data_IF_167812803534
#
_entry.id   IF_167812803534
#
_cell.length_a   1.000
_cell.length_b   1.000
_cell.length_c   1.000
_cell.angle_alpha   90.00
_cell.angle_beta   90.00
_cell.angle_gamma   90.00
#
_symmetry.space_group_name_H-M   'P 1'
#
loop_
_entity.id
_entity.type
_entity.pdbx_description
1 polymer ?
#
# COMPACT_ATOMS: atom_id res chain seq x y z
N UNK A 1 -1.88 67.29 36.45
CA UNK A 1 -0.83 67.50 35.20
C UNK A 1 -0.57 66.19 35.15
N UNK A 2 -0.59 65.75 33.41
CA UNK A 2 0.51 64.75 32.63
C UNK A 2 0.40 63.68 32.81
N UNK A 3 -0.39 62.85 31.98
CA UNK A 3 0.43 62.06 30.97
C UNK A 3 1.17 61.45 31.34
N UNK A 4 1.18 60.11 30.67
CA UNK A 4 2.36 58.96 30.47
C UNK A 4 1.73 57.89 29.67
N UNK A 5 1.47 58.31 28.57
CA UNK A 5 0.93 57.03 27.71
C UNK A 5 1.92 55.97 27.10
N UNK A 6 2.01 54.94 27.92
CA UNK A 6 2.68 53.60 26.86
C UNK A 6 1.81 52.57 26.03
N UNK A 7 2.10 52.88 25.23
CA UNK A 7 1.63 51.97 24.06
C UNK A 7 1.85 50.42 23.89
N UNK A 8 1.20 49.88 24.03
CA UNK A 8 2.32 48.11 23.81
C UNK A 8 1.49 47.86 22.73
N UNK A 9 2.10 47.57 21.88
CA UNK A 9 2.04 46.65 20.32
C UNK A 9 2.03 45.37 20.54
N UNK A 10 0.88 44.74 20.94
CA UNK A 10 0.80 43.73 20.32
C UNK A 10 0.99 42.79 19.00
N UNK A 11 1.86 41.89 18.48
CA UNK A 11 2.28 41.79 17.21
C UNK A 11 1.17 40.70 17.32
N UNK A 12 0.32 40.51 17.35
CA UNK A 12 -0.70 39.27 16.68
C UNK A 12 -0.13 38.75 15.62
N UNK A 13 1.10 37.86 15.11
CA UNK A 13 1.25 37.58 13.82
C UNK A 13 0.44 36.41 13.68
N UNK A 14 -0.85 36.67 13.43
CA UNK A 14 -1.84 35.38 12.90
C UNK A 14 -1.47 35.02 11.37
N UNK A 15 -0.90 33.94 11.51
CA UNK A 15 -0.48 33.16 10.02
C UNK A 15 -1.85 32.33 9.61
N UNK A 16 -2.42 33.71 9.01
CA UNK A 16 -3.95 32.99 8.43
C UNK A 16 -3.31 32.68 6.94
N UNK A 17 -3.11 31.62 7.05
CA UNK A 17 -2.93 30.79 5.31
C UNK A 17 -4.53 31.45 4.77
N UNK A 18 -4.14 31.95 3.90
CA UNK A 18 -4.92 32.99 2.69
C UNK A 18 -5.77 31.03 1.92
N UNK A 19 -6.56 30.62 2.14
CA UNK A 19 -7.52 29.84 0.86
C UNK A 19 -7.28 31.01 0.17
N UNK A 20 -6.54 30.57 -1.10
CA UNK A 20 -6.51 31.00 -2.60
C UNK A 20 -7.51 30.49 -3.31
N UNK A 21 -8.29 31.27 -3.28
CA UNK A 21 -10.03 30.85 -4.25
C UNK A 21 -9.25 30.87 -5.95
N UNK A 22 -8.54 29.58 -6.36
CA UNK A 22 -8.49 29.28 -7.55
C UNK A 22 -9.79 29.72 -8.64
N UNK A 23 -10.65 30.52 -8.69
CA UNK A 23 -11.13 30.78 -9.69
C UNK A 23 -10.60 31.95 -10.57
N UNK A 24 -9.50 31.84 -11.17
CA UNK A 24 -8.85 32.63 -12.41
C UNK A 24 -9.15 32.19 -13.55
N UNK A 25 -9.93 32.34 -14.37
CA UNK A 25 -10.20 31.51 -15.67
C UNK A 25 -8.73 31.78 -16.67
N UNK A 26 -7.99 31.91 -16.26
CA UNK A 26 -6.92 32.28 -16.88
C UNK A 26 -5.68 31.42 -17.05
N UNK A 27 -5.94 30.24 -15.65
CA UNK A 27 -4.63 29.02 -15.89
C UNK A 27 -4.99 27.92 -16.49
N UNK A 28 -4.46 27.69 -17.43
CA UNK A 28 -4.44 26.73 -18.07
C UNK A 28 -3.27 25.80 -18.48
N UNK A 29 -3.21 24.68 -17.54
CA UNK A 29 -1.68 23.96 -17.69
C UNK A 29 -1.61 22.94 -19.09
N UNK A 30 -0.55 23.06 -18.96
CA UNK A 30 0.06 22.10 -20.29
C UNK A 30 -0.12 20.67 -20.07
N UNK A 31 -1.21 19.94 -20.80
CA UNK A 31 -1.55 18.59 -19.88
C UNK A 31 -2.29 18.19 -21.51
N UNK A 32 -1.82 16.92 -22.36
CA UNK A 32 -2.76 16.33 -23.50
C UNK A 32 -4.07 15.72 -23.23
N UNK A 33 -4.74 15.65 -23.95
CA UNK A 33 -5.59 14.46 -23.38
C UNK A 33 -5.25 13.07 -23.87
N UNK A 34 -4.46 12.77 -24.32
CA UNK A 34 -3.55 11.36 -24.72
C UNK A 34 -2.65 11.23 -23.37
N UNK A 35 -2.65 11.60 -22.80
CA UNK A 35 -1.74 11.73 -21.30
C UNK A 35 -2.70 11.36 -20.48
N UNK A 36 -3.70 11.42 -20.91
CA UNK A 36 -5.31 11.12 -19.72
C UNK A 36 -5.52 9.63 -19.82
N UNK A 37 -5.70 9.83 -21.70
CA UNK A 37 -5.44 8.08 -22.22
C UNK A 37 -4.90 7.05 -21.89
N UNK A 38 -3.92 7.75 -22.02
CA UNK A 38 -2.49 6.59 -21.44
C UNK A 38 -2.93 5.68 -19.77
N UNK A 39 -3.00 6.89 -18.87
CA UNK A 39 -3.28 6.87 -18.05
C UNK A 39 -4.46 5.42 -17.50
N UNK A 40 -5.77 6.14 -18.39
CA UNK A 40 -7.17 5.19 -18.31
C UNK A 40 -6.39 4.13 -18.63
N UNK A 41 -6.03 3.84 -19.60
CA UNK A 41 -5.23 2.63 -19.86
C UNK A 41 -4.28 1.53 -18.86
N UNK A 42 -3.06 2.12 -18.64
CA UNK A 42 -2.12 1.74 -17.17
C UNK A 42 -3.26 1.30 -15.98
N UNK A 43 -4.14 2.26 -15.96
CA UNK A 43 -5.49 1.98 -14.77
C UNK A 43 -6.07 0.48 -15.34
N UNK A 44 -6.46 0.61 -16.41
CA UNK A 44 -7.42 -1.20 -16.62
C UNK A 44 -6.96 -1.97 -16.88
N UNK A 45 -5.41 -2.13 -17.36
CA UNK A 45 -4.65 -3.22 -17.47
C UNK A 45 -4.69 -4.32 -16.84
N UNK A 46 -5.08 -4.20 -16.17
CA UNK A 46 -5.96 -5.37 -14.71
C UNK A 46 -7.12 -5.54 -13.94
N UNK A 47 -7.40 -4.49 -14.55
CA UNK A 47 -9.34 -4.25 -14.00
C UNK A 47 -10.61 -4.87 -14.54
N UNK A 48 -10.23 -5.00 -16.22
CA UNK A 48 -11.22 -5.26 -16.89
C UNK A 48 -12.65 -6.02 -16.80
N UNK A 49 -12.44 -6.43 -15.60
CA UNK A 49 -13.56 -7.29 -15.10
C UNK A 49 -14.37 -6.45 -13.76
N UNK A 50 -13.72 -5.84 -13.22
CA UNK A 50 -14.21 -5.33 -11.84
C UNK A 50 -15.29 -4.40 -11.93
N UNK A 51 -16.11 -4.48 -11.13
CA UNK A 51 -17.56 -3.80 -11.40
C UNK A 51 -17.26 -2.11 -11.37
N UNK A 52 -16.58 -1.61 -10.95
CA UNK A 52 -16.02 -0.15 -11.29
C UNK A 52 -15.86 0.22 -12.83
N UNK A 53 -14.58 -0.48 -12.97
CA UNK A 53 -14.55 -0.43 -14.61
C UNK A 53 -16.03 -0.52 -15.44
N UNK A 54 -15.86 -1.93 -15.50
CA UNK A 54 -17.48 -2.36 -16.33
C UNK A 54 -18.53 -0.61 -15.88
N UNK A 55 -18.99 -0.07 -14.74
CA UNK A 55 -19.84 0.63 -14.51
C UNK A 55 -19.08 2.37 -15.13
N UNK A 56 -18.11 2.53 -15.14
CA UNK A 56 -17.26 3.42 -16.22
C UNK A 56 -17.44 3.29 -17.73
N UNK A 57 -17.23 2.55 -18.11
CA UNK A 57 -16.69 2.33 -19.55
C UNK A 57 -17.77 2.45 -20.76
N UNK A 58 -19.02 2.79 -20.20
CA UNK A 58 -20.12 3.45 -21.14
C UNK A 58 -19.95 4.61 -21.26
N UNK A 59 -19.32 5.70 -20.69
CA UNK A 59 -19.31 6.96 -20.36
C UNK A 59 -17.80 7.02 -20.59
N UNK A 60 -16.59 6.27 -20.59
CA UNK A 60 -15.38 6.49 -20.35
C UNK A 60 -14.78 7.87 -21.43
N UNK A 61 -15.40 8.02 -22.57
CA UNK A 61 -14.86 8.73 -23.69
C UNK A 61 -15.31 10.16 -22.66
N UNK A 62 -16.35 10.48 -22.40
CA UNK A 62 -16.61 11.78 -21.79
C UNK A 62 -16.39 12.23 -20.95
N UNK A 63 -16.23 11.32 -19.74
CA UNK A 63 -15.41 11.19 -18.58
C UNK A 63 -13.90 11.07 -18.90
N UNK A 64 -13.04 10.99 -19.56
CA UNK A 64 -11.69 11.60 -20.11
C UNK A 64 -11.49 12.92 -20.60
N UNK A 65 -12.52 13.32 -21.24
CA UNK A 65 -12.45 14.71 -22.03
C UNK A 65 -12.83 15.52 -20.67
N UNK A 66 -13.78 15.07 -19.71
CA UNK A 66 -14.08 16.04 -18.14
C UNK A 66 -12.71 16.28 -17.19
N UNK A 67 -12.02 14.72 -17.27
CA UNK A 67 -10.98 14.55 -16.39
C UNK A 67 -9.63 15.73 -16.87
N UNK A 68 -9.87 15.70 -18.07
CA UNK A 68 -8.65 16.95 -18.97
C UNK A 68 -8.75 17.86 -18.94
N UNK A 69 -10.31 18.30 -19.02
CA UNK A 69 -10.95 19.58 -18.80
C UNK A 69 -10.31 20.46 -17.30
N UNK A 70 -11.03 19.45 -16.15
CA UNK A 70 -10.76 19.94 -14.81
C UNK A 70 -9.68 20.24 -14.71
N UNK A 71 -8.77 19.15 -14.47
CA UNK A 71 -7.31 19.42 -14.30
C UNK A 71 -6.79 20.62 -15.34
N UNK A 72 -6.79 20.76 -16.56
CA UNK A 72 -6.70 21.85 -17.11
C UNK A 72 -6.58 22.84 -16.96
N UNK A 73 -7.93 23.06 -16.61
CA UNK A 73 -8.50 24.15 -15.83
C UNK A 73 -8.59 24.90 -14.49
N UNK A 74 -7.76 24.19 -13.53
CA UNK A 74 -7.42 23.61 -12.02
C UNK A 74 -8.95 23.81 -11.51
N UNK A 75 -9.96 22.73 -11.98
CA UNK A 75 -11.12 22.66 -11.60
C UNK A 75 -11.09 21.23 -10.68
N UNK A 76 -10.34 20.61 -11.22
CA UNK A 76 -10.22 19.01 -10.23
C UNK A 76 -10.21 18.86 -9.11
N UNK A 77 -11.57 17.81 -8.83
CA UNK A 77 -11.89 17.55 -7.16
C UNK A 77 -11.77 16.81 -7.20
N UNK A 78 -11.42 15.69 -6.23
CA UNK A 78 -11.11 14.33 -6.16
C UNK A 78 -12.44 13.90 -5.94
N UNK A 79 -13.16 12.95 -6.41
CA UNK A 79 -15.07 12.41 -5.97
C UNK A 79 -15.10 11.49 -4.54
N UNK A 80 -16.40 11.17 -4.47
CA UNK A 80 -16.48 9.91 -3.15
C UNK A 80 -15.68 8.29 -3.29
N UNK A 81 -14.79 8.82 -2.14
CA UNK A 81 -14.13 7.60 -2.19
C UNK A 81 -15.22 6.46 -1.30
N UNK A 82 -14.45 5.17 -1.63
CA UNK A 82 -15.07 3.90 -0.74
C UNK A 82 -14.23 3.68 0.41
N UNK A 83 -14.81 3.84 1.36
CA UNK A 83 -14.28 3.47 2.87
C UNK A 83 -14.66 1.82 3.17
N UNK A 84 -13.60 0.80 3.70
CA UNK A 84 -14.10 -0.47 4.36
C UNK A 84 -12.79 -0.87 5.43
N UNK A 85 -13.22 -1.69 6.13
CA UNK A 85 -12.26 -2.49 6.85
C UNK A 85 -11.66 -3.90 6.42
N UNK A 86 -10.40 -4.08 6.07
CA UNK A 86 -10.00 -5.61 6.13
C UNK A 86 -9.35 -5.70 7.28
N UNK A 87 -9.93 -7.41 7.88
CA UNK A 87 -9.94 -7.66 8.99
C UNK A 87 -8.62 -8.47 9.49
N UNK A 88 -8.06 -8.86 7.73
CA UNK A 88 -6.94 -9.85 7.72
C UNK A 88 -5.86 -9.10 7.24
N UNK A 89 -4.27 -9.61 7.56
CA UNK A 89 -4.05 -10.23 8.72
C UNK A 89 -4.25 -9.88 9.97
N UNK A 90 -4.54 -7.73 9.72
CA UNK A 90 -4.64 -6.73 10.78
C UNK A 90 -5.84 -5.76 10.15
N UNK A 91 -6.54 -5.90 11.51
CA UNK A 91 -7.83 -5.10 11.31
C UNK A 91 -7.09 -3.45 10.29
N UNK A 92 -7.62 -3.10 9.20
CA UNK A 92 -7.13 -1.99 8.57
C UNK A 92 -8.29 -1.22 7.94
N UNK A 93 -8.32 0.07 8.38
CA UNK A 93 -8.81 1.07 6.83
C UNK A 93 -7.95 0.82 5.42
N UNK A 94 -8.84 0.85 4.70
CA UNK A 94 -8.66 0.76 3.05
C UNK A 94 -10.07 2.09 2.57
N UNK A 95 -9.33 3.14 1.97
CA UNK A 95 -9.63 3.64 0.76
C UNK A 95 -9.75 3.27 -0.49
N UNK A 96 -10.80 3.31 -1.29
CA UNK A 96 -10.60 2.91 -2.87
C UNK A 96 -11.01 4.16 -3.12
N UNK A 97 -10.68 5.14 -4.06
CA UNK A 97 -10.83 5.92 -4.92
C UNK A 97 -11.69 5.71 -5.78
N UNK A 98 -12.61 7.04 -5.95
CA UNK A 98 -13.55 6.75 -7.57
C UNK A 98 -12.21 6.27 -8.50
N UNK A 99 -13.50 5.76 -9.61
CA UNK A 99 -12.62 5.23 -10.60
C UNK A 99 -12.19 6.24 -11.33
N UNK A 100 -12.96 7.76 -11.34
CA UNK A 100 -12.02 8.80 -12.65
C UNK A 100 -10.99 9.19 -12.24
N UNK A 101 -10.83 9.43 -10.17
CA UNK A 101 -9.81 9.71 -9.25
C UNK A 101 -8.42 8.65 -9.68
N UNK A 102 -8.58 7.34 -9.65
CA UNK A 102 -7.68 6.24 -10.25
C UNK A 102 -7.11 6.47 -11.42
N UNK A 103 -7.97 7.22 -12.94
CA UNK A 103 -7.27 7.39 -13.64
C UNK A 103 -6.09 8.72 -13.21
N UNK A 104 -6.19 9.61 -12.60
CA UNK A 104 -5.73 10.84 -12.48
C UNK A 104 -4.42 10.68 -11.26
N UNK A 105 -4.92 9.54 -10.53
CA UNK A 105 -3.60 8.36 -9.63
C UNK A 105 -2.46 7.54 -10.49
N UNK A 106 -2.99 7.27 -11.40
CA UNK A 106 -2.10 6.21 -12.87
C UNK A 106 -1.12 7.97 -13.53
N UNK A 107 -2.24 8.92 -13.92
CA UNK A 107 -1.47 9.68 -14.46
C UNK A 107 -0.34 10.68 -14.07
N UNK A 108 -0.42 10.96 -12.60
CA UNK A 108 0.69 11.37 -11.46
C UNK A 108 1.96 9.94 -11.15
N UNK A 109 1.05 8.96 -11.21
CA UNK A 109 2.23 8.32 -11.24
C UNK A 109 2.82 7.48 -12.41
N UNK A 110 2.52 7.64 -13.72
CA UNK A 110 3.37 7.21 -14.56
C UNK A 110 4.57 8.45 -14.92
N UNK A 111 4.22 9.72 -14.31
CA UNK A 111 5.37 10.92 -14.12
C UNK A 111 6.52 10.31 -13.03
N UNK A 112 5.42 10.47 -12.01
CA UNK A 112 6.64 10.14 -10.92
C UNK A 112 7.59 9.06 -11.29
N UNK A 113 7.14 7.96 -11.22
CA UNK A 113 7.40 6.72 -10.30
C UNK A 113 9.00 6.54 -11.06
N UNK A 114 8.95 6.54 -12.49
CA UNK A 114 10.53 6.63 -12.75
C UNK A 114 11.23 6.91 -12.46
N UNK A 115 10.58 8.56 -11.70
CA UNK A 115 12.12 9.31 -11.03
C UNK A 115 12.58 9.11 -9.50
N UNK A 116 11.39 8.19 -8.92
CA UNK A 116 11.65 7.70 -7.49
C UNK A 116 12.08 6.38 -7.83
N UNK A 117 11.90 5.55 -9.39
CA UNK A 117 13.00 4.48 -9.51
C UNK A 117 13.83 5.14 -9.47
N UNK A 118 14.99 5.46 -10.26
CA UNK A 118 15.93 6.27 -9.91
C UNK A 118 16.63 6.57 -9.04
N UNK A 119 15.71 7.62 -8.64
CA UNK A 119 16.32 7.69 -6.63
C UNK A 119 16.54 6.51 -5.87
N UNK A 120 15.31 5.53 -5.80
CA UNK A 120 15.44 4.07 -5.35
C UNK A 120 17.28 3.76 -5.78
N UNK A 121 17.09 3.66 -7.03
CA UNK A 121 18.30 2.79 -7.42
C UNK A 121 19.31 3.54 -7.15
N UNK A 122 19.58 4.61 -7.15
CA UNK A 122 20.71 5.71 -6.84
C UNK A 122 21.31 5.36 -5.18
N UNK A 123 20.38 5.29 -4.59
CA UNK A 123 20.15 4.88 -2.79
C UNK A 123 20.74 3.31 -2.42
N UNK A 124 21.34 2.95 -3.45
CA UNK A 124 21.53 1.72 -3.49
C UNK A 124 20.12 0.17 -3.13
N UNK A 125 19.62 0.58 -4.06
CA UNK A 125 17.86 -0.15 -4.06
C UNK A 125 18.00 -1.13 -2.80
N UNK A 126 17.84 -0.32 -2.03
CA UNK A 126 17.68 -1.30 -0.45
C UNK A 126 15.62 -1.02 0.16
N UNK A 127 14.85 -0.20 -0.64
CA UNK A 127 13.68 -0.51 -0.82
C UNK A 127 13.11 -1.23 -1.43
N UNK A 128 12.83 -2.56 -1.02
CA UNK A 128 11.82 -3.43 -1.54
C UNK A 128 10.00 -3.48 -1.46
N UNK A 129 9.51 -2.76 -1.41
CA UNK A 129 8.31 -2.81 -1.48
C UNK A 129 7.65 -1.72 -2.88
N UNK A 130 6.48 -1.69 -3.06
CA UNK A 130 5.48 -0.86 -4.11
C UNK A 130 6.64 -0.40 -5.30
N UNK A 131 7.03 -1.45 -5.47
CA UNK A 131 8.29 -1.23 -6.91
C UNK A 131 8.13 -1.98 -8.08
N UNK A 132 8.09 -1.84 -9.05
CA UNK A 132 8.31 -2.98 -10.07
C UNK A 132 9.46 -4.03 -9.91
N UNK A 133 8.82 -5.16 -10.11
CA UNK A 133 10.62 -6.60 -10.22
C UNK A 133 10.75 -6.68 -8.08
N UNK A 134 10.00 -5.71 -7.30
CA UNK A 134 10.61 -6.12 -5.91
C UNK A 134 9.53 -6.25 -5.38
N UNK A 135 9.38 -6.83 -4.29
CA UNK A 135 8.29 -7.86 -3.10
C UNK A 135 8.80 -8.71 -1.76
N UNK A 136 8.24 -9.07 -1.14
CA UNK A 136 8.71 -9.81 -0.24
C UNK A 136 9.57 -10.93 -0.69
N UNK A 137 9.70 -11.41 -1.85
CA UNK A 137 10.59 -12.99 -2.35
C UNK A 137 11.94 -11.81 -2.49
N UNK A 138 12.17 -11.07 -2.77
CA UNK A 138 13.23 -10.29 -3.33
C UNK A 138 13.85 -9.55 -1.73
N UNK A 139 12.82 -8.91 -0.79
CA UNK A 139 13.07 -8.51 0.57
C UNK A 139 14.06 -9.71 1.31
N UNK A 140 13.27 -11.05 1.42
CA UNK A 140 13.72 -12.21 2.01
C UNK A 140 15.31 -13.08 1.33
N UNK A 141 15.33 -12.84 0.19
CA UNK A 141 16.57 -13.46 -0.97
C UNK A 141 17.50 -12.10 -0.39
N UNK A 142 17.68 -11.14 -0.70
CA UNK A 142 18.84 -10.11 -0.13
C UNK A 142 18.85 -9.80 1.09
N UNK A 143 18.11 -9.97 2.28
CA UNK A 143 18.16 -10.42 3.94
C UNK A 143 18.58 -11.77 4.11
N UNK A 144 18.66 -12.67 3.33
CA UNK A 144 19.12 -13.88 3.52
C UNK A 144 20.99 -13.85 3.27
N UNK A 145 21.30 -12.86 2.47
CA UNK A 145 22.33 -12.48 1.67
C UNK A 145 22.84 -12.00 2.28
N UNK A 146 22.36 -10.68 3.15
CA UNK A 146 23.49 -9.98 4.35
C UNK A 146 23.83 -10.66 5.64
N UNK A 147 22.70 -11.90 5.83
CA UNK A 147 22.47 -12.38 6.92
C UNK A 147 24.05 -14.02 6.77
N UNK A 148 24.00 -14.10 5.52
CA UNK A 148 24.50 -15.19 5.39
C UNK A 148 26.46 -14.83 4.83
N UNK A 149 25.93 -13.59 4.73
CA UNK A 149 27.78 -12.69 4.98
C UNK A 149 28.68 -12.75 5.92
N UNK A 150 27.63 -12.07 7.13
CA UNK A 150 27.91 -12.13 8.24
C UNK A 150 27.24 -12.55 9.29
N UNK A 151 27.42 -14.16 9.81
CA UNK A 151 26.69 -15.00 10.77
C UNK A 151 26.78 -14.48 11.78
N UNK A 152 28.03 -14.13 12.05
CA UNK A 152 28.70 -13.51 13.47
C UNK A 152 28.18 -12.12 14.14
N UNK A 153 27.59 -11.35 13.67
CA UNK A 153 27.54 -10.24 13.30
C UNK A 153 25.66 -10.27 14.19
N UNK A 154 25.20 -8.84 14.82
CA UNK A 154 24.10 -8.02 15.16
C UNK A 154 23.10 -8.10 14.01
N UNK A 155 21.71 -8.27 14.16
CA UNK A 155 20.83 -7.78 13.19
C UNK A 155 20.19 -7.01 14.36
N UNK A 156 19.69 -5.80 13.81
CA UNK A 156 18.72 -4.71 14.35
C UNK A 156 17.28 -4.71 13.64
N UNK A 157 16.18 -4.83 14.32
CA UNK A 157 14.96 -4.40 13.15
C UNK A 157 13.93 -3.48 13.71
N UNK A 158 13.54 -2.62 13.26
CA UNK A 158 12.88 -1.66 13.31
C UNK A 158 11.49 -1.53 13.00
N UNK A 159 10.60 -0.43 13.56
CA UNK A 159 9.18 -0.42 12.48
C UNK A 159 9.21 1.35 12.97
N UNK A 160 8.63 1.85 11.87
CA UNK A 160 8.02 2.99 12.23
C UNK A 160 7.06 3.41 12.46
N UNK A 161 6.47 3.67 13.67
CA UNK A 161 4.90 3.99 14.07
C UNK A 161 4.12 4.80 13.55
N UNK A 162 3.25 3.55 13.34
CA UNK A 162 1.67 4.24 12.54
C UNK A 162 2.36 5.03 11.28
N UNK A 163 3.04 4.61 10.44
CA UNK A 163 3.67 5.25 9.22
C UNK A 163 2.58 5.83 8.38
N UNK A 164 1.54 5.22 8.05
CA UNK A 164 0.64 5.92 6.56
C UNK A 164 0.03 6.76 7.77
N UNK A 165 -0.37 6.88 8.90
CA UNK A 165 -0.99 7.99 10.00
C UNK A 165 -0.20 8.99 9.85
N UNK A 166 0.82 8.77 10.27
CA UNK A 166 1.63 9.82 10.81
C UNK A 166 2.67 10.52 10.06
N UNK A 167 2.45 10.31 8.55
CA UNK A 167 3.35 11.12 7.39
C UNK A 167 2.81 12.96 7.47
N UNK A 168 3.76 13.56 7.53
CA UNK A 168 3.00 15.25 7.40
C UNK A 168 3.12 15.49 6.18
N UNK A 169 1.66 16.18 5.52
CA UNK A 169 1.27 16.12 4.18
C UNK A 169 2.09 17.44 4.12
N UNK A 170 2.57 18.26 4.59
CA UNK A 170 3.08 19.50 4.12
C UNK A 170 4.49 19.28 4.01
N UNK A 171 4.78 18.70 5.18
CA UNK A 171 6.41 17.76 4.92
C UNK A 171 6.43 17.09 3.48
N UNK A 172 5.54 16.23 3.22
CA UNK A 172 5.37 15.03 2.09
C UNK A 172 5.45 15.91 0.87
N UNK A 173 4.38 17.33 0.92
CA UNK A 173 4.40 17.94 -0.41
C UNK A 173 5.61 18.78 -0.45
N UNK A 174 6.30 19.35 0.36
CA UNK A 174 7.89 20.23 -0.19
C UNK A 174 8.81 19.30 -0.38
N UNK A 175 8.30 18.15 0.27
CA UNK A 175 10.16 17.40 -0.38
C UNK A 175 9.50 16.91 -1.60
N UNK A 176 8.32 16.62 -2.07
CA UNK A 176 7.46 16.45 -3.74
C UNK A 176 7.97 17.55 -4.74
N UNK A 177 7.89 18.63 -4.08
CA UNK A 177 7.66 19.99 -4.58
C UNK A 177 9.10 20.28 -5.26
N UNK A 178 10.30 20.34 -4.71
CA UNK A 178 11.24 20.25 -4.24
C UNK A 178 12.23 19.27 -5.47
N UNK A 179 11.68 17.92 -5.54
CA UNK A 179 12.25 16.81 -5.97
C UNK A 179 11.56 16.74 -7.34
N UNK A 180 10.55 16.83 -7.77
CA UNK A 180 9.80 17.08 -8.83
C UNK A 180 10.50 18.45 -9.96
N UNK A 181 10.19 19.46 -9.36
CA UNK A 181 11.27 20.67 -9.89
C UNK A 181 12.66 20.45 -10.41
N UNK A 182 13.33 19.49 -9.68
CA UNK A 182 14.87 19.03 -10.01
C UNK A 182 14.95 18.33 -11.01
N UNK A 183 13.89 17.04 -11.23
CA UNK A 183 14.25 15.94 -11.85
C UNK A 183 12.98 15.80 -13.26
N UNK A 184 12.50 16.40 -13.36
CA UNK A 184 11.00 16.14 -13.80
C UNK A 184 11.40 16.98 -15.06
N UNK A 185 11.16 16.76 -16.40
CA UNK A 185 11.81 17.45 -17.20
C UNK A 185 10.56 17.80 -18.19
N UNK A 186 9.36 17.42 -18.53
CA UNK A 186 7.93 17.51 -19.00
C UNK A 186 7.60 19.10 -19.12
N UNK A 187 6.96 19.39 -20.42
CA UNK A 187 6.33 21.00 -20.04
C UNK A 187 5.63 21.20 -19.49
N UNK A 188 4.86 19.95 -18.74
CA UNK A 188 3.31 19.84 -18.05
C UNK A 188 3.86 19.48 -16.51
N UNK A 189 5.22 19.94 -16.09
CA UNK A 189 5.81 20.14 -14.46
C UNK A 189 4.64 21.05 -13.50
N UNK A 190 4.14 22.25 -14.07
CA UNK A 190 3.28 22.88 -13.10
C UNK A 190 2.04 22.14 -13.27
N UNK A 191 1.35 21.74 -14.17
CA UNK A 191 0.67 20.75 -14.10
C UNK A 191 0.75 19.38 -12.95
N UNK A 192 1.42 19.02 -13.37
CA UNK A 192 2.29 17.98 -12.15
C UNK A 192 2.20 18.09 -10.80
N UNK A 193 2.69 19.64 -11.07
CA UNK A 193 2.66 19.93 -9.37
C UNK A 193 1.32 20.54 -8.63
N UNK A 194 0.36 20.84 -9.47
CA UNK A 194 -0.82 21.05 -8.85
C UNK A 194 -1.82 19.65 -8.43
N UNK A 195 -1.14 18.59 -9.93
CA UNK A 195 -2.00 17.30 -9.18
C UNK A 195 -1.56 16.75 -8.03
N UNK A 196 0.03 17.50 -8.12
CA UNK A 196 0.69 16.44 -7.02
C UNK A 196 0.06 16.87 -5.32
N UNK A 197 -0.29 18.76 -5.42
CA UNK A 197 -0.49 18.88 -4.11
C UNK A 197 -2.09 18.50 -3.81
N UNK A 198 -3.02 18.58 -4.81
CA UNK A 198 -4.33 17.72 -4.87
C UNK A 198 -4.22 16.42 -3.85
N UNK A 199 -3.18 15.20 -4.93
CA UNK A 199 -3.23 14.05 -4.03
C UNK A 199 -2.84 14.06 -2.56
N UNK A 200 -1.65 15.04 -2.29
CA UNK A 200 -0.99 14.91 -0.75
C UNK A 200 -2.21 15.39 0.03
N UNK A 201 -2.31 16.42 -0.07
CA UNK A 201 -3.70 17.51 0.47
C UNK A 201 -5.30 16.72 0.96
N UNK A 202 -5.56 16.03 -0.29
CA UNK A 202 -6.73 15.07 -0.34
C UNK A 202 -7.16 14.60 0.95
N UNK A 203 -7.90 14.91 1.39
CA UNK A 203 -8.92 14.09 3.11
C UNK A 203 -9.96 13.28 2.69
N UNK A 204 -9.92 12.13 2.02
CA UNK A 204 -10.93 11.31 2.02
C UNK A 204 -11.78 10.68 2.11
N UNK A 205 -11.40 10.73 3.82
CA UNK A 205 -12.09 10.69 5.24
C UNK A 205 -13.39 12.01 5.17
N UNK A 206 -13.39 12.76 4.37
CA UNK A 206 -14.61 13.85 4.63
C UNK A 206 -15.36 13.71 3.41
N UNK A 207 -15.36 12.73 2.44
CA UNK A 207 -15.77 12.90 1.60
C UNK A 207 -15.93 11.01 0.71
N UNK A 208 -16.19 10.08 1.94
CA UNK A 208 -16.34 9.08 1.59
C UNK A 208 -17.76 7.88 2.05
N UNK A 209 -17.85 6.97 1.10
CA UNK A 209 -18.76 6.23 1.51
C UNK A 209 -18.19 4.95 2.44
N UNK A 210 -18.80 4.43 3.39
CA UNK A 210 -18.75 3.27 4.50
C UNK A 210 -19.26 2.26 3.90
N UNK A 211 -18.77 1.14 3.92
CA UNK A 211 -18.89 0.03 2.98
C UNK A 211 -18.97 -1.01 4.35
N UNK A 212 -18.23 -0.95 5.08
CA UNK A 212 -17.91 -2.00 6.09
C UNK A 212 -19.09 -1.81 7.47
N UNK A 213 -19.64 -2.69 7.85
CA UNK A 213 -20.58 -2.06 9.58
C UNK A 213 -19.77 -1.60 10.35
N UNK A 214 -20.20 -0.61 11.05
CA UNK A 214 -19.62 0.56 12.04
C UNK A 214 -18.91 -0.17 13.30
N UNK A 215 -19.24 -0.96 13.77
CA UNK A 215 -19.09 -2.18 15.06
C UNK A 215 -17.31 -2.76 14.37
N UNK A 216 -17.07 -2.82 13.14
CA UNK A 216 -15.47 -3.30 12.14
C UNK A 216 -14.47 -2.23 12.55
N UNK A 217 -14.95 -1.01 12.71
CA UNK A 217 -13.91 0.06 12.97
C UNK A 217 -12.99 0.02 14.70
N UNK A 218 -14.28 -0.16 15.01
CA UNK A 218 -14.19 -0.07 17.06
C UNK A 218 -12.78 -1.10 16.96
N UNK A 219 -12.40 -2.02 16.08
CA UNK A 219 -11.14 -2.69 16.08
C UNK A 219 -9.79 -2.62 15.90
N UNK A 220 -10.05 -1.35 15.10
CA UNK A 220 -9.19 -0.30 14.81
C UNK A 220 -8.50 0.94 15.83
N UNK A 221 -7.32 1.09 16.12
CA UNK A 221 -6.90 1.89 17.38
C UNK A 221 -7.38 3.28 16.36
N UNK A 222 -7.19 4.47 17.28
CA UNK A 222 -7.85 5.34 16.75
C UNK A 222 -6.54 5.94 16.15
N UNK A 223 -5.31 6.05 16.86
CA UNK A 223 -3.85 6.08 15.95
C UNK A 223 -3.76 5.32 14.26
N UNK A 224 -4.23 3.87 14.33
CA UNK A 224 -4.43 3.48 12.88
C UNK A 224 -5.69 3.98 12.13
N UNK A 225 -6.58 5.22 11.67
CA UNK A 225 -7.18 5.37 11.16
C UNK A 225 -7.52 6.56 10.84
N UNK A 226 -7.77 7.39 10.04
CA UNK A 226 -7.21 8.75 8.95
C UNK A 226 -8.94 9.24 9.90
N UNK A 227 -9.92 8.75 10.28
CA UNK A 227 -11.38 9.50 10.87
C UNK A 227 -10.35 9.65 12.14
N UNK A 228 -9.31 9.56 12.96
CA UNK A 228 -8.63 9.90 14.07
C UNK A 228 -7.16 10.81 13.82
N UNK A 229 -7.20 11.13 12.70
CA UNK A 229 -6.04 11.76 12.32
C UNK A 229 -6.19 13.44 12.12
N UNK A 230 -5.25 14.17 12.53
CA UNK A 230 -5.26 15.75 12.20
C UNK A 230 -5.38 15.44 10.44
N UNK A 231 -6.33 16.85 9.90
CA UNK A 231 -5.94 16.97 8.36
C UNK A 231 -4.74 17.07 8.06
N UNK A 232 -3.53 17.71 8.46
CA UNK A 232 -2.30 17.80 7.99
C UNK A 232 -1.76 16.74 7.93
N UNK A 233 -2.03 15.53 8.70
CA UNK A 233 -1.66 14.26 8.61
C UNK A 233 -2.46 12.80 8.32
N UNK A 234 -1.33 11.98 7.36
CA UNK A 234 -1.43 10.72 7.21
C UNK A 234 -2.05 10.46 5.53
N UNK A 235 -1.76 9.62 4.88
CA UNK A 235 -2.58 8.91 3.65
C UNK A 235 -3.11 8.06 3.66
N UNK A 236 -3.88 7.64 2.79
CA UNK A 236 -5.19 6.77 3.11
C UNK A 236 -4.62 5.70 2.56
N UNK A 237 -4.75 4.61 2.99
CA UNK A 237 -4.13 3.01 2.81
C UNK A 237 -5.38 2.41 1.62
N UNK A 238 -4.55 2.25 0.35
CA UNK A 238 -5.15 1.32 -0.80
C UNK A 238 -5.38 1.76 -1.62
N UNK A 239 -4.79 3.25 -2.16
CA UNK A 239 -4.59 4.38 -3.09
C UNK A 239 -2.90 4.05 -3.58
N UNK A 240 -2.66 4.33 -5.01
CA UNK A 240 -1.36 4.44 -5.62
C UNK A 240 -0.82 5.22 -5.22
N UNK A 241 -0.84 6.38 -5.22
CA UNK A 241 -0.09 7.45 -4.71
C UNK A 241 0.27 7.65 -3.53
N UNK A 242 -0.57 7.16 -2.45
CA UNK A 242 -0.15 6.78 -1.18
C UNK A 242 0.81 5.81 -0.95
N UNK A 243 1.37 4.98 -2.10
CA UNK A 243 2.47 3.70 -1.61
C UNK A 243 3.29 4.50 -2.44
N UNK A 244 3.17 4.85 -3.33
CA UNK A 244 4.21 5.73 -3.85
C UNK A 244 5.07 6.68 -3.08
N UNK A 245 3.76 7.44 -2.26
CA UNK A 245 4.37 8.61 -1.65
C UNK A 245 5.03 8.43 -0.45
N UNK A 246 4.77 7.08 0.36
CA UNK A 246 5.35 6.56 1.62
C UNK A 246 6.54 6.38 1.02
N UNK A 247 6.83 5.20 0.26
CA UNK A 247 8.07 4.84 -0.03
C UNK A 247 9.08 6.14 -0.54
N UNK A 248 8.77 7.10 -1.20
CA UNK A 248 9.37 7.81 -1.61
C UNK A 248 10.14 9.12 0.00
N UNK A 249 9.11 9.22 0.59
CA UNK A 249 9.32 9.73 1.66
C UNK A 249 9.96 8.66 2.59
N UNK A 250 9.89 7.99 2.83
CA UNK A 250 11.01 7.00 3.66
C UNK A 250 12.03 6.67 3.04
N UNK A 251 12.60 7.39 1.77
CA UNK A 251 13.58 6.79 1.36
C UNK A 251 15.27 8.15 1.39
N UNK A 252 14.28 9.44 2.30
CA UNK A 252 15.20 10.08 3.47
C UNK A 252 15.80 9.48 4.24
N UNK A 253 15.72 8.40 4.93
CA UNK A 253 15.98 7.55 5.79
C UNK A 253 17.03 6.61 5.07
N UNK A 254 16.47 6.06 4.00
CA UNK A 254 17.52 5.54 3.21
C UNK A 254 18.91 5.78 3.13
N UNK A 255 18.67 7.00 2.52
CA UNK A 255 20.05 7.74 2.59
C UNK A 255 20.70 8.54 3.63
N UNK A 256 20.06 9.13 4.48
CA UNK A 256 20.62 9.07 5.37
C UNK A 256 21.53 7.86 6.48
N UNK A 257 20.97 6.38 6.21
CA UNK A 257 21.65 5.17 6.62
C UNK A 257 22.87 4.82 5.67
N UNK A 258 22.75 5.02 4.66
CA UNK A 258 23.78 4.33 3.82
C UNK A 258 24.66 5.04 3.25
N UNK A 259 24.33 6.84 3.16
CA UNK A 259 25.12 7.65 2.72
C UNK A 259 25.88 8.15 3.74
N UNK A 260 24.95 8.98 4.93
CA UNK A 260 25.36 9.70 5.85
C UNK A 260 26.31 8.69 7.07
N UNK A 261 25.50 7.96 7.23
CA UNK A 261 26.05 6.95 8.22
C UNK A 261 27.23 5.78 7.99
N UNK A 262 27.00 5.81 6.40
CA UNK A 262 27.98 4.29 5.83
C UNK A 262 27.50 2.96 6.16
N UNK A 263 25.97 2.75 6.72
CA UNK A 263 25.94 1.62 6.86
C UNK A 263 25.46 0.74 6.08
N UNK A 264 26.03 -0.30 4.93
CA UNK A 264 25.52 -1.12 3.87
C UNK A 264 24.89 -2.20 4.36
N UNK A 265 25.05 -2.39 5.36
CA UNK A 265 23.79 -3.40 5.08
C UNK A 265 22.75 -3.75 6.31
N UNK A 266 21.99 -2.81 5.34
CA UNK A 266 20.66 -2.39 5.33
C UNK A 266 19.68 -2.23 3.96
N UNK A 267 18.36 -2.85 4.71
CA UNK A 267 16.99 -3.46 3.83
C UNK A 267 15.62 -3.20 4.66
N UNK A 268 14.93 -2.06 4.08
CA UNK A 268 13.61 -1.83 4.05
C UNK A 268 12.82 -2.50 3.01
N UNK A 269 11.36 -2.42 4.07
CA UNK A 269 9.90 -2.71 3.49
C UNK A 269 9.30 -2.06 4.17
N UNK A 270 8.86 -0.78 3.55
CA UNK A 270 8.06 0.41 3.73
C UNK A 270 8.17 0.56 5.25
N UNK A 271 7.56 0.73 6.39
CA UNK A 271 8.00 1.20 7.45
C UNK A 271 8.77 -0.38 8.49
N UNK A 272 8.69 -1.06 7.67
CA UNK A 272 9.50 -2.48 8.71
C UNK A 272 11.12 -1.94 8.04
N UNK A 273 12.22 -2.13 8.85
CA UNK A 273 13.46 -2.81 8.26
C UNK A 273 14.29 -3.26 9.22
N UNK A 274 15.66 -3.42 8.55
CA UNK A 274 16.21 -4.59 9.22
C UNK A 274 18.09 -3.79 8.97
N UNK A 275 19.03 -3.84 9.94
CA UNK A 275 20.27 -3.36 9.82
C UNK A 275 21.07 -4.34 10.46
N UNK A 276 22.28 -5.01 9.60
CA UNK A 276 23.14 -5.08 10.90
C UNK A 276 24.65 -4.79 11.11
N UNK A 277 25.00 -5.24 12.02
CA UNK A 277 26.19 -4.21 12.71
C UNK A 277 27.38 -5.29 12.90
N UNK A 278 28.35 -5.27 13.12
CA UNK A 278 29.47 -6.02 13.88
C UNK A 278 29.04 -6.14 15.23
N UNK A 279 28.73 -5.12 16.06
CA UNK A 279 28.47 -5.37 17.43
C UNK A 279 27.34 -5.51 18.37
N UNK A 280 26.72 -5.38 18.90
CA UNK A 280 25.55 -5.19 19.94
C UNK A 280 25.95 -3.89 20.02
N UNK A 281 26.72 -3.19 20.61
CA UNK A 281 27.20 -1.73 21.56
C UNK A 281 26.79 -1.05 20.32
N UNK A 282 26.94 -1.24 18.98
CA UNK A 282 27.06 -0.21 17.55
C UNK A 282 25.60 0.00 17.48
N UNK A 283 24.85 -1.18 17.29
CA UNK A 283 23.21 -1.03 17.49
C UNK A 283 22.45 -0.58 18.73
N UNK A 284 22.87 -0.81 19.43
CA UNK A 284 22.16 0.04 20.37
C UNK A 284 22.80 1.92 20.39
N UNK A 285 24.03 1.96 20.45
CA UNK A 285 23.89 3.82 20.26
C UNK A 285 23.12 3.89 18.92
N UNK A 286 23.27 3.20 17.85
CA UNK A 286 22.53 3.95 16.84
C UNK A 286 21.16 3.96 16.90
N UNK A 287 20.10 3.48 18.06
CA UNK A 287 18.95 3.41 18.84
C UNK A 287 18.46 5.05 18.57
N UNK A 288 19.26 5.45 19.85
CA UNK A 288 18.86 7.07 19.91
C UNK A 288 19.15 8.07 18.74
N UNK A 289 19.83 7.64 17.70
CA UNK A 289 20.25 8.72 16.66
C UNK A 289 19.16 8.18 15.79
N UNK A 290 18.74 7.09 15.69
CA UNK A 290 17.70 6.97 14.35
C UNK A 290 16.29 7.77 14.80
N UNK A 291 15.89 7.81 16.19
CA UNK A 291 15.14 7.90 16.89
C UNK A 291 14.67 9.66 16.76
N UNK A 292 16.31 10.08 16.87
CA UNK A 292 16.05 11.92 16.63
C UNK A 292 15.44 12.22 15.09
N UNK A 293 16.72 11.18 14.27
CA UNK A 293 16.65 11.52 12.76
C UNK A 293 14.87 11.71 12.34
N UNK A 294 14.23 10.41 12.95
CA UNK A 294 12.80 10.38 12.17
C UNK A 294 11.67 11.22 12.69
N UNK A 295 12.08 11.63 14.19
CA UNK A 295 11.32 12.73 14.54
C UNK A 295 11.94 13.98 14.29
N UNK A 296 13.12 14.61 13.68
CA UNK A 296 13.33 15.74 13.61
C UNK A 296 13.47 15.93 11.90
N UNK A 297 13.42 14.81 10.99
CA UNK A 297 13.46 15.11 9.73
C UNK A 297 12.15 14.76 8.77
N UNK A 298 11.60 13.37 9.66
CA UNK A 298 10.64 13.25 8.68
C UNK A 298 9.37 12.85 9.84
N UNK A 299 9.42 13.62 11.01
CA UNK A 299 8.12 14.18 11.90
C UNK A 299 7.42 13.01 12.48
N UNK A 300 7.82 11.52 12.07
CA UNK A 300 7.70 10.50 12.44
C UNK A 300 8.45 9.84 13.93
N UNK A 301 8.03 8.68 14.79
CA UNK A 301 8.08 8.15 15.62
C UNK A 301 9.02 6.35 15.04
N UNK A 302 10.14 6.02 15.90
CA UNK A 302 10.22 4.76 15.89
C UNK A 302 9.65 4.52 17.21
N UNK A 303 8.86 2.99 16.55
CA UNK A 303 8.06 1.98 17.31
C UNK A 303 8.53 1.74 18.42
N UNK A 304 8.10 2.43 19.95
CA UNK A 304 9.16 1.79 21.01
C UNK A 304 9.12 -0.05 21.33
N UNK A 305 7.88 -0.56 20.90
CA UNK A 305 7.96 -1.54 21.38
C UNK A 305 8.34 -3.29 20.05
N UNK A 306 9.08 -2.22 18.90
CA UNK A 306 9.38 -2.89 18.14
C UNK A 306 10.80 -2.62 17.75
N UNK A 307 11.78 -2.31 18.73
CA UNK A 307 12.91 -2.52 18.60
C UNK A 307 13.69 -3.65 18.88
N UNK A 308 14.18 -5.17 18.08
CA UNK A 308 14.47 -5.68 18.02
C UNK A 308 16.24 -5.97 17.77
N UNK A 309 16.94 -6.24 18.37
CA UNK A 309 18.65 -6.37 18.71
C UNK A 309 19.04 -7.76 18.74
N UNK A 310 19.33 -8.63 18.28
CA UNK A 310 19.59 -9.83 18.61
C UNK A 310 21.17 -10.18 17.79
N UNK A 311 21.78 -11.16 17.73
CA UNK A 311 23.18 -12.09 17.28
C UNK A 311 22.40 -12.88 16.01
N UNK A 312 22.76 -12.12 14.76
CA UNK A 312 22.64 -12.92 13.55
C UNK A 312 21.88 -14.43 13.26
N UNK A 313 23.05 -15.21 14.39
CA UNK A 313 22.81 -16.89 14.50
C UNK A 313 21.54 -17.16 14.61
N UNK A 314 20.70 -16.19 15.66
CA UNK A 314 19.44 -16.55 16.09
C UNK A 314 18.22 -16.17 15.03
N UNK A 315 18.74 -16.09 13.86
CA UNK A 315 17.72 -15.77 12.69
C UNK A 315 17.19 -14.09 13.21
N UNK A 316 16.59 -13.74 12.30
CA UNK A 316 15.89 -12.19 11.67
C UNK A 316 14.08 -12.62 11.56
N UNK A 317 12.90 -12.37 12.43
CA UNK A 317 12.18 -12.10 11.46
C UNK A 317 11.80 -10.67 10.27
N UNK A 318 11.84 -11.24 9.63
CA UNK A 318 11.57 -10.46 8.52
C UNK A 318 10.15 -10.68 7.40
N UNK A 319 9.15 -9.54 7.09
CA UNK A 319 8.48 -9.91 6.10
C UNK A 319 7.82 -11.05 6.13
N UNK A 320 7.38 -11.72 7.16
CA UNK A 320 7.00 -12.52 7.85
C UNK A 320 7.53 -14.08 7.29
N UNK A 321 9.10 -14.46 7.07
CA UNK A 321 9.81 -15.27 6.96
C UNK A 321 10.44 -14.71 7.98
N UNK A 322 11.34 -16.20 8.51
CA UNK A 322 12.38 -16.24 9.67
C UNK A 322 13.57 -16.69 8.90
N UNK A 323 14.33 -15.76 8.71
CA UNK A 323 15.73 -15.62 7.97
C UNK A 323 16.87 -15.77 9.27
N UNK A 324 17.52 -16.99 8.79
CA UNK A 324 18.76 -17.84 9.97
C UNK A 324 19.81 -17.52 8.69
N UNK A 325 21.17 -17.85 9.20
CA UNK A 325 22.24 -18.38 8.26
C UNK A 325 22.13 -19.96 7.70
N UNK A 326 21.93 -19.39 5.89
CA UNK A 326 21.72 -20.34 5.10
C UNK A 326 20.54 -21.10 5.21
N UNK A 327 19.72 -20.92 6.01
CA UNK A 327 18.00 -20.79 6.08
C UNK A 327 17.15 -20.23 6.30
N UNK A 328 15.88 -20.58 5.36
CA UNK A 328 14.61 -19.71 5.57
C UNK A 328 13.56 -20.35 6.06
N UNK A 329 12.83 -19.93 6.92
CA UNK A 329 11.63 -20.35 7.19
C UNK A 329 10.80 -19.56 7.39
N UNK A 330 9.20 -20.17 7.19
CA UNK A 330 7.90 -19.41 7.26
C UNK A 330 7.96 -19.12 9.03
N UNK A 331 7.00 -17.39 8.99
CA UNK A 331 7.26 -17.54 10.52
C UNK A 331 5.78 -18.64 11.09
N UNK A 332 6.15 -18.75 12.45
CA UNK A 332 5.53 -19.06 13.25
C UNK A 332 3.77 -18.74 13.15
N UNK A 333 4.16 -17.28 13.36
CA UNK A 333 2.56 -16.22 13.25
C UNK A 333 2.27 -16.51 11.91
N UNK A 334 2.68 -16.78 11.01
CA UNK A 334 2.63 -16.78 9.66
C UNK A 334 1.91 -18.27 9.52
N UNK A 335 2.23 -19.13 9.98
CA UNK A 335 1.95 -20.34 9.90
C UNK A 335 0.38 -20.85 10.57
N UNK A 336 0.33 -20.03 11.72
CA UNK A 336 -0.75 -20.20 12.50
C UNK A 336 -1.46 -19.18 12.14
N UNK A 337 -1.72 -18.44 11.82
CA UNK A 337 -2.84 -17.60 10.88
C UNK A 337 -3.56 -18.54 9.33
N UNK A 338 -2.47 -19.51 8.96
CA UNK A 338 -2.74 -20.25 7.82
C UNK A 338 -3.69 -21.48 8.28
N UNK A 339 -3.13 -22.07 9.46
CA UNK A 339 -4.16 -23.13 10.10
C UNK A 339 -5.15 -22.83 10.72
N UNK A 340 -5.52 -21.52 11.16
CA UNK A 340 -6.30 -21.02 11.80
C UNK A 340 -7.15 -20.56 10.25
N UNK A 341 -7.14 -20.20 9.45
CA UNK A 341 -7.70 -20.35 8.12
C UNK A 341 -8.35 -21.29 7.10
N UNK A 342 -7.57 -22.63 7.46
CA UNK A 342 -7.82 -23.44 6.86
C UNK A 342 -8.96 -24.44 7.71
N UNK A 343 -8.76 -23.94 9.03
CA UNK A 343 -9.85 -24.40 10.24
C UNK A 343 -11.50 -23.84 9.74
N UNK A 344 -11.33 -22.37 9.77
CA UNK A 344 -12.20 -21.70 9.71
C UNK A 344 -12.90 -22.48 8.23
N UNK A 345 -12.65 -22.32 6.84
CA UNK A 345 -12.97 -23.19 5.83
C UNK A 345 -13.19 -24.45 5.71
N UNK A 346 -12.76 -25.53 6.46
CA UNK A 346 -13.04 -26.64 7.04
C UNK A 346 -14.35 -26.65 7.41
N UNK A 347 -14.70 -25.75 8.56
CA UNK A 347 -15.72 -25.66 9.33
C UNK A 347 -17.08 -25.36 8.59
N UNK A 348 -17.24 -24.22 7.49
CA UNK A 348 -17.87 -24.00 6.72
C UNK A 348 -18.46 -24.95 5.66
N UNK A 349 -16.80 -25.88 5.35
CA UNK A 349 -17.08 -27.22 4.02
C UNK A 349 -18.50 -28.07 5.15
N UNK A 350 -18.01 -28.56 6.00
CA UNK A 350 -18.63 -29.12 6.99
C UNK A 350 -20.28 -28.49 7.08
N UNK A 351 -20.31 -27.37 7.47
CA UNK A 351 -21.86 -26.61 7.57
C UNK A 351 -22.61 -26.37 5.98
N UNK A 352 -21.88 -26.95 4.88
CA UNK A 352 -22.36 -27.43 3.64
C UNK A 352 -22.54 -25.90 2.69
N UNK A 353 -21.59 -24.63 3.09
CA UNK A 353 -21.22 -23.71 2.96
C UNK A 353 -19.95 -23.45 1.93
N UNK A 354 -19.15 -24.65 1.03
CA UNK A 354 -18.60 -24.99 0.74
C UNK A 354 -18.62 -23.99 -0.26
N UNK A 355 -19.40 -24.47 -1.74
CA UNK A 355 -19.25 -23.63 -2.58
C UNK A 355 -19.71 -22.27 -2.78
N UNK A 356 -20.44 -21.47 -1.57
CA UNK A 356 -20.19 -20.61 -1.23
C UNK A 356 -18.92 -19.67 -0.62
N UNK A 357 -18.13 -20.31 -0.50
CA UNK A 357 -16.95 -20.00 0.65
C UNK A 357 -15.89 -20.65 -0.84
N UNK A 358 -15.88 -21.22 -1.79
CA UNK A 358 -14.76 -22.25 -2.79
C UNK A 358 -13.84 -21.15 -3.67
N UNK A 359 -14.20 -19.66 -4.13
CA UNK A 359 -13.15 -18.53 -4.23
C UNK A 359 -12.67 -18.14 -3.35
N UNK A 360 -12.70 -18.08 -1.73
CA UNK A 360 -12.38 -17.09 -1.57
C UNK A 360 -11.45 -18.27 -0.22
N UNK A 361 -11.59 -19.64 -0.08
CA UNK A 361 -11.35 -20.62 0.63
C UNK A 361 -9.65 -20.96 -0.56
N UNK A 362 -9.58 -20.88 -2.04
CA UNK A 362 -8.62 -21.35 -3.12
C UNK A 362 -8.32 -19.77 -3.32
N UNK A 363 -8.45 -18.82 -3.04
CA UNK A 363 -7.87 -17.63 -3.20
C UNK A 363 -7.19 -17.15 -2.00
N UNK A 364 -7.36 -17.25 -0.52
CA UNK A 364 -6.91 -17.32 0.92
C UNK A 364 -6.12 -18.43 0.79
N UNK A 365 -5.99 -19.91 0.54
CA UNK A 365 -5.05 -20.87 0.56
C UNK A 365 -4.07 -20.71 -0.17
N UNK A 366 -4.24 -19.76 -1.26
CA UNK A 366 -3.39 -19.99 -2.73
C UNK A 366 -2.37 -18.76 -2.41
N UNK A 367 -2.50 -17.69 -1.53
CA UNK A 367 -2.10 -16.47 -1.10
C UNK A 367 -0.50 -17.23 -0.44
N UNK A 368 -0.83 -18.07 0.94
CA UNK A 368 -0.20 -18.62 1.49
C UNK A 368 0.95 -20.03 1.30
N UNK A 369 0.25 -20.44 0.35
CA UNK A 369 1.06 -21.64 -0.71
C UNK A 369 1.79 -20.59 -1.88
N UNK A 370 1.57 -19.77 -2.32
CA UNK A 370 2.33 -19.18 -2.90
C UNK A 370 3.74 -18.19 -2.61
N UNK A 371 3.37 -17.60 -1.34
CA UNK A 371 4.77 -17.21 -0.22
C UNK A 371 5.89 -18.78 -0.03
N UNK A 372 4.98 -19.71 0.53
CA UNK A 372 5.96 -20.89 0.79
C UNK A 372 6.60 -21.50 -0.35
N UNK A 373 6.19 -22.07 -1.69
CA UNK A 373 7.31 -22.47 -2.77
C UNK A 373 8.23 -21.69 -2.90
N UNK A 374 8.73 -20.83 -1.83
CA UNK A 374 10.09 -19.77 -2.43
C UNK A 374 11.06 -20.38 -0.99
N UNK A 375 9.54 -21.08 0.23
CA UNK A 375 11.22 -22.02 0.95
C UNK A 375 11.13 -23.35 1.29
N UNK A 376 12.24 -23.69 1.55
CA UNK A 376 11.68 -25.39 1.73
C UNK A 376 10.63 -25.87 2.71
N UNK A 377 9.61 -25.80 2.07
CA UNK A 377 8.03 -25.69 2.72
C UNK A 377 7.71 -27.06 2.59
N UNK A 378 7.51 -28.13 1.88
CA UNK A 378 7.63 -29.00 1.12
C UNK A 378 6.60 -29.55 2.11
N UNK A 379 6.96 -30.40 3.31
CA UNK A 379 6.52 -31.06 4.06
C UNK A 379 5.15 -30.28 4.92
N UNK A 380 5.31 -29.02 5.32
CA UNK A 380 4.02 -27.88 5.31
C UNK A 380 3.00 -28.13 4.63
N UNK A 381 3.53 -27.91 3.15
CA UNK A 381 2.29 -28.12 1.95
C UNK A 381 1.51 -29.03 2.00
N UNK A 382 2.24 -30.42 1.63
CA UNK A 382 1.74 -31.58 2.03
C UNK A 382 0.61 -31.65 3.02
N UNK A 383 1.38 -31.34 4.65
CA UNK A 383 0.23 -31.41 5.88
C UNK A 383 -1.34 -30.55 5.17
N UNK A 384 -0.84 -29.30 5.04
CA UNK A 384 -2.06 -28.62 3.96
C UNK A 384 -3.13 -29.60 3.33
N UNK A 385 -2.45 -30.15 2.38
CA UNK A 385 -3.48 -31.17 1.62
C UNK A 385 -3.68 -32.28 2.71
N UNK A 386 -3.09 -32.91 3.46
CA UNK A 386 -3.84 -34.39 4.54
C UNK A 386 -4.92 -32.88 5.26
N UNK A 387 -4.77 -32.38 5.64
CA UNK A 387 -6.16 -31.16 6.71
C UNK A 387 -6.60 -30.63 6.01
N UNK A 388 -6.89 -30.95 4.88
CA UNK A 388 -7.95 -30.17 4.12
C UNK A 388 -8.94 -31.18 3.98
N UNK A 389 -9.96 -30.52 4.51
CA UNK A 389 -11.39 -31.33 4.51
C UNK A 389 -11.73 -32.16 3.18
N UNK A 390 -12.34 -33.16 3.09
CA UNK A 390 -12.41 -34.10 1.69
C UNK A 390 -13.12 -33.12 0.85
N UNK A 391 -14.77 -32.22 1.44
CA UNK A 391 -15.78 -31.86 0.93
C UNK A 391 -15.16 -30.87 -0.23
N UNK A 392 -13.67 -30.57 0.07
CA UNK A 392 -13.11 -29.18 -0.91
C UNK A 392 -12.74 -29.85 -2.33
N UNK A 393 -12.51 -31.33 -1.86
CA UNK A 393 -12.17 -32.12 -3.34
C UNK A 393 -13.11 -32.57 -4.44
N UNK A 394 -14.50 -32.01 -4.39
CA UNK A 394 -15.32 -31.67 -4.83
C UNK A 394 -15.47 -30.73 -5.69
N UNK A 395 -15.01 -29.84 -5.66
CA UNK A 395 -14.70 -28.21 -6.00
C UNK A 395 -13.64 -27.74 -6.63
N UNK A 396 -12.22 -28.70 -5.99
CA UNK A 396 -11.00 -27.91 -6.33
C UNK A 396 -10.35 -29.27 -6.30
N UNK A 397 -8.84 -29.23 -6.53
CA UNK A 397 -8.08 -29.93 -6.67
C UNK A 397 -6.77 -29.50 -6.02
N UNK A 398 -5.71 -30.04 -5.44
CA UNK A 398 -4.54 -29.35 -5.00
C UNK A 398 -3.11 -29.74 -6.53
N UNK A 399 -2.31 -28.79 -7.01
CA UNK A 399 -1.63 -28.62 -8.08
C UNK A 399 -0.43 -29.54 -7.73
N UNK A 400 0.60 -29.54 -8.48
CA UNK A 400 1.54 -30.73 -8.56
C UNK A 400 2.38 -30.24 -7.16
N UNK A 401 3.18 -30.95 -6.55
CA UNK A 401 3.79 -30.11 -5.26
C UNK A 401 3.61 -29.37 -4.30
N UNK A 402 1.98 -29.79 -4.58
CA UNK A 402 1.24 -29.06 -3.08
C UNK A 402 1.41 -27.33 -3.27
N UNK A 403 1.67 -27.05 -4.40
CA UNK A 403 1.95 -25.34 -4.62
C UNK A 403 0.82 -24.71 -4.89
N UNK A 404 -0.50 -24.94 -5.34
CA UNK A 404 -1.45 -24.69 -4.99
C UNK A 404 -3.04 -25.43 -5.04
N UNK A 405 -3.97 -24.94 -4.58
CA UNK A 405 -5.42 -25.33 -4.83
C UNK A 405 -5.96 -24.69 -6.28
N UNK A 406 -6.83 -25.71 -7.27
CA UNK A 406 -7.19 -25.27 -8.47
C UNK A 406 -8.49 -25.46 -8.70
N UNK A 407 -9.75 -24.27 -8.36
CA UNK A 407 -10.98 -24.26 -9.15
C UNK A 407 -11.05 -25.76 -10.24
N UNK A 408 -12.26 -26.47 -10.10
CA UNK A 408 -12.35 -27.57 -11.05
C UNK A 408 -13.80 -26.49 -12.34
N UNK A 409 -13.11 -26.93 -13.39
CA UNK A 409 -13.42 -26.04 -14.77
C UNK A 409 -14.94 -26.01 -14.40
N UNK A 410 -15.62 -26.75 -13.93
CA UNK A 410 -17.49 -26.52 -14.15
C UNK A 410 -18.00 -25.72 -13.16
N UNK A 411 -17.05 -25.20 -12.19
CA UNK A 411 -17.40 -24.44 -10.74
C UNK A 411 -16.49 -22.82 -10.76
N UNK A 412 -15.75 -22.86 -12.30
CA UNK A 412 -14.87 -21.63 -12.10
C UNK A 412 -16.17 -20.42 -12.74
N UNK A 413 -16.45 -19.25 -12.05
CA UNK A 413 -16.91 -17.85 -12.25
C UNK A 413 -17.38 -17.99 -13.42
N UNK A 414 -16.58 -18.21 -14.44
CA UNK A 414 -16.57 -17.18 -16.10
C UNK A 414 -17.86 -19.06 -16.62
N UNK A 415 -16.99 -20.00 -16.52
CA UNK A 415 -17.92 -21.16 -17.01
C UNK A 415 -19.56 -21.31 -16.47
N UNK A 416 -19.34 -20.75 -15.25
CA UNK A 416 -21.19 -21.28 -14.69
C UNK A 416 -21.96 -19.82 -15.76
N UNK A 417 -21.12 -18.29 -15.39
CA UNK A 417 -21.91 -17.46 -16.12
C UNK A 417 -22.21 -17.98 -18.11
N UNK A 418 -21.17 -18.68 -18.42
CA UNK A 418 -21.57 -19.20 -19.85
C UNK A 418 -22.60 -20.30 -19.72
N UNK A 419 -22.50 -20.98 -18.73
CA UNK A 419 -23.70 -21.71 -18.44
C UNK A 419 -24.96 -21.06 -18.65
N UNK A 420 -25.18 -20.00 -17.81
CA UNK A 420 -26.69 -19.20 -17.54
C UNK A 420 -26.59 -18.72 -18.48
N UNK A 421 -25.65 -18.14 -19.21
CA UNK A 421 -26.03 -17.41 -20.96
C UNK A 421 -26.76 -18.29 -21.81
N UNK A 422 -26.16 -19.80 -21.65
CA UNK A 422 -26.40 -20.23 -22.76
C UNK A 422 -27.95 -21.14 -22.61
N UNK A 423 -28.38 -21.81 -20.84
CA UNK A 423 -29.84 -21.78 -20.43
C UNK A 423 -30.24 -20.73 -20.39
N UNK A 424 -30.63 -19.13 -20.96
CA UNK A 424 -31.38 -18.42 -21.19
C UNK A 424 -31.60 -17.33 -19.86
N UNK A 425 -31.04 -18.23 -18.62
CA UNK A 425 -31.33 -17.60 -17.29
C UNK A 425 -31.02 -15.81 -17.06
N UNK A 426 -29.66 -15.86 -18.08
CA UNK A 426 -29.17 -14.13 -18.07
C UNK A 426 -30.28 -12.97 -18.91
N UNK A 427 -31.19 -13.67 -19.58
CA UNK A 427 -32.46 -13.05 -21.06
C UNK A 427 -33.40 -12.33 -19.44
N UNK A 428 -34.10 -13.31 -18.58
CA UNK A 428 -34.86 -13.18 -17.46
C UNK A 428 -34.28 -12.05 -16.61
N UNK A 429 -32.76 -11.82 -16.24
CA UNK A 429 -32.36 -10.98 -15.14
C UNK A 429 -32.08 -9.55 -15.60
N UNK A 430 -31.74 -9.39 -17.32
CA UNK A 430 -31.40 -8.42 -18.02
C UNK A 430 -33.03 -7.50 -18.53
N UNK A 431 -33.92 -8.42 -18.52
CA UNK A 431 -35.20 -7.31 -19.33
C UNK A 431 -36.60 -8.48 -18.15
N UNK A 432 -36.69 -8.11 -17.41
CA UNK A 432 -37.48 -8.31 -16.70
C UNK A 432 -39.30 -8.45 -17.01
N UNK A 433 -39.28 -6.85 -18.17
CA UNK A 433 -40.28 -6.49 -18.42
C UNK A 433 -40.86 -6.58 -19.84
N UNK A 434 -40.07 -7.92 -20.65
CA UNK A 434 -40.61 -8.03 -21.76
C UNK A 434 -40.90 -9.67 -21.71
N UNK A 435 -41.38 -9.96 -20.67
CA UNK A 435 -42.43 -11.13 -20.86
C UNK A 435 -43.80 -11.16 -20.11
#
# INVERSE_FOLDING_TARGET
MNNGNSNNNNRNNSNRVRAVSFADERVAYDISLESIVEAFEDCCRKKKTSKDYLQFLPKYQSELVRIWEDIRYARYVPGTSKCFVVEWPVHREVFAADFADRIVHHWWSLRVNPLFEQRFIEQGDVSKNCRVGQGVHVAVKEAQKMINEHPDWWVGRFDIEGFFMSMDKSLLYEMLDIFIRDNYKGDDIECLLYVTRIIVFHCPQDNCIRKSPIEKWNHIPPRKTLFGQPREKGCAIGNLPSQLSANFYASVLDHWILNVKGYKHYLRFVDDFIILMPTREKLVAFVPELRNYLKEQLLVNLHPKKIYIQPVRNGVLFVGAMINPGRVFISNRTRGKMYDKLRFYNKMAEEGKALQYLEKFVASMNSYLGMMVHYRTYKIRRKVYEDTNPIWWQYCYMGKDYKQFVIKKQYRPLEIAKKKVKSGEYKRILMPELY
#
